data_IF_169865121208
#
_entry.id   IF_169865121208
#
_cell.length_a   1.000
_cell.length_b   1.000
_cell.length_c   1.000
_cell.angle_alpha   90.00
_cell.angle_beta   90.00
_cell.angle_gamma   90.00
#
_symmetry.space_group_name_H-M   'P 1'
#
loop_
_entity.id
_entity.type
_entity.pdbx_description
1 polymer ?
#
# COMPACT_ATOMS: atom_id res chain seq x y z
N UNK A 1 -11.71 -2.64 -10.64
CA UNK A 1 -12.31 -2.14 -9.48
C UNK A 1 -12.30 -4.00 -8.71
N UNK A 2 -13.36 -5.03 -9.04
CA UNK A 2 -13.33 -6.11 -8.38
C UNK A 2 -12.33 -6.82 -7.70
N UNK A 3 -10.90 -7.16 -8.33
CA UNK A 3 -9.78 -7.94 -8.38
C UNK A 3 -9.10 -7.69 -6.87
N UNK A 4 -8.72 -5.70 -7.22
CA UNK A 4 -7.98 -5.34 -6.12
C UNK A 4 -8.91 -4.97 -4.60
N UNK A 5 -10.46 -4.99 -4.23
CA UNK A 5 -10.96 -5.55 -3.29
C UNK A 5 -10.92 -6.39 -2.79
N UNK A 6 -10.97 -7.49 -3.27
CA UNK A 6 -10.70 -9.00 -3.06
C UNK A 6 -9.03 -8.85 -2.34
N UNK A 7 -8.27 -8.64 -2.72
CA UNK A 7 -6.34 -8.41 -2.51
C UNK A 7 -6.55 -7.80 -1.16
N UNK A 8 -7.54 -6.53 -0.97
CA UNK A 8 -7.21 -5.54 0.64
C UNK A 8 -7.77 -6.85 1.08
N UNK A 9 -9.05 -7.23 1.01
CA UNK A 9 -9.87 -8.47 2.21
C UNK A 9 -9.39 -9.10 2.45
N UNK A 10 -8.02 -10.27 1.63
CA UNK A 10 -8.41 -11.17 2.14
C UNK A 10 -6.52 -10.68 3.00
N UNK A 11 -6.03 -9.65 2.60
CA UNK A 11 -4.95 -8.91 2.73
C UNK A 11 -4.92 -8.72 4.46
N UNK A 12 -6.39 -8.14 4.50
CA UNK A 12 -6.66 -8.01 6.06
C UNK A 12 -7.02 -8.72 6.63
N UNK A 13 -7.83 -9.81 6.30
CA UNK A 13 -7.97 -11.13 7.17
C UNK A 13 -6.38 -11.79 7.25
N UNK A 14 -5.64 -12.09 6.43
CA UNK A 14 -4.06 -12.44 6.71
C UNK A 14 -3.48 -11.43 7.84
N UNK A 15 -3.30 -10.52 7.65
CA UNK A 15 -2.60 -9.47 8.72
C UNK A 15 -3.17 -9.34 10.08
N UNK A 16 -4.75 -9.49 10.04
CA UNK A 16 -5.28 -9.71 11.47
C UNK A 16 -4.47 -10.52 12.06
N UNK A 17 -5.03 -12.38 11.55
CA UNK A 17 -4.47 -13.10 12.17
C UNK A 17 -2.89 -12.90 12.45
N UNK A 18 -1.97 -13.03 11.96
CA UNK A 18 -0.62 -12.91 11.87
C UNK A 18 -0.45 -11.39 13.00
N UNK A 19 -0.85 -10.16 13.17
CA UNK A 19 -0.63 -9.52 14.36
C UNK A 19 -1.50 -10.19 15.53
N UNK A 20 -2.63 -11.18 15.74
CA UNK A 20 -2.88 -11.86 16.66
C UNK A 20 -2.05 -12.51 17.08
N UNK A 21 -1.44 -13.33 16.20
CA UNK A 21 -0.81 -14.46 16.79
C UNK A 21 0.86 -13.77 17.30
N UNK A 22 1.35 -12.43 16.91
CA UNK A 22 2.37 -12.00 17.40
C UNK A 22 2.33 -11.19 18.62
N UNK A 23 0.89 -10.54 18.93
CA UNK A 23 0.71 -10.01 20.43
C UNK A 23 0.46 -11.09 21.20
N UNK A 24 0.17 -12.23 20.71
CA UNK A 24 0.09 -13.61 22.01
C UNK A 24 1.48 -14.22 22.01
N UNK A 25 2.14 -14.33 21.13
CA UNK A 25 3.44 -15.06 21.52
C UNK A 25 4.24 -14.32 22.17
N UNK A 26 4.49 -12.60 22.05
CA UNK A 26 4.89 -11.54 22.22
C UNK A 26 4.40 -10.59 23.68
N UNK A 27 3.27 -11.24 23.84
CA UNK A 27 2.85 -10.33 25.06
C UNK A 27 2.53 -8.75 24.72
N UNK A 28 2.52 -8.57 23.48
CA UNK A 28 2.33 -7.18 23.57
C UNK A 28 1.51 -6.20 23.78
N UNK A 29 1.11 -5.03 23.67
CA UNK A 29 0.15 -4.57 24.29
C UNK A 29 -0.90 -4.76 23.17
N UNK A 30 -1.99 -3.98 23.19
CA UNK A 30 -2.98 -3.68 21.77
C UNK A 30 -2.41 -2.36 21.08
N UNK A 31 -2.11 -1.69 21.48
CA UNK A 31 -1.35 -0.72 21.21
C UNK A 31 -0.11 -0.44 20.35
N UNK A 32 0.86 -1.31 21.21
CA UNK A 32 2.36 -1.99 20.49
C UNK A 32 1.93 -2.08 18.84
N UNK A 33 0.75 -3.24 19.26
CA UNK A 33 0.25 -3.93 18.08
C UNK A 33 -0.22 -3.29 16.84
N UNK A 34 -0.91 -1.87 17.57
CA UNK A 34 -1.11 -1.59 16.09
C UNK A 34 -0.34 0.08 15.77
N UNK A 35 0.75 -0.10 16.40
CA UNK A 35 2.06 1.07 15.93
C UNK A 35 2.71 0.13 15.09
N UNK A 36 2.88 -1.12 15.51
CA UNK A 36 3.84 -1.85 14.40
C UNK A 36 3.51 -2.16 13.66
N UNK A 37 2.05 -2.55 13.26
CA UNK A 37 1.14 -2.39 11.74
C UNK A 37 1.21 -1.34 11.15
N UNK A 38 1.06 0.17 12.19
CA UNK A 38 1.22 1.47 11.29
C UNK A 38 2.78 1.71 10.71
N UNK A 39 3.74 1.25 11.38
CA UNK A 39 5.16 1.40 10.95
C UNK A 39 5.44 0.07 9.76
N UNK A 40 4.59 -1.03 9.94
CA UNK A 40 4.75 -1.92 8.57
C UNK A 40 3.96 -1.35 7.16
N UNK A 41 2.69 -0.55 7.60
CA UNK A 41 1.92 -0.22 6.19
C UNK A 41 2.97 0.97 5.80
N UNK A 42 3.45 1.93 6.66
CA UNK A 42 4.42 2.85 6.22
C UNK A 42 5.58 2.16 5.20
N UNK A 43 5.97 1.13 5.72
CA UNK A 43 7.48 0.80 4.79
C UNK A 43 6.95 0.11 3.73
N UNK A 44 5.62 -0.67 3.65
CA UNK A 44 5.31 -1.24 2.22
C UNK A 44 5.07 -0.09 1.49
N UNK A 45 4.51 1.15 1.56
CA UNK A 45 4.17 2.33 0.73
C UNK A 45 5.94 2.92 0.81
N UNK A 46 6.27 2.75 1.41
CA UNK A 46 7.67 3.57 0.75
C UNK A 46 8.32 2.28 0.07
N UNK A 47 8.42 1.40 -0.11
CA UNK A 47 8.95 0.46 -0.86
C UNK A 47 8.14 0.59 -2.15
N UNK A 48 6.82 0.13 -2.03
CA UNK A 48 6.02 0.43 -3.38
C UNK A 48 6.24 1.42 -3.91
N UNK A 49 6.16 3.00 -3.26
CA UNK A 49 7.06 4.01 -4.53
C UNK A 49 8.59 3.74 -4.89
N UNK A 50 9.40 2.99 -4.33
CA UNK A 50 10.35 3.19 -4.58
C UNK A 50 10.84 2.07 -5.75
N UNK A 51 10.10 1.05 -5.43
CA UNK A 51 10.09 -0.11 -6.50
C UNK A 51 9.19 0.79 -7.57
N UNK A 52 7.82 1.29 -7.49
CA UNK A 52 7.58 1.97 -9.44
C UNK A 52 8.30 3.18 -9.83
N UNK A 53 9.42 3.99 -8.76
CA UNK A 53 10.41 4.74 -9.30
C UNK A 53 11.30 3.99 -9.99
N UNK A 54 11.57 2.69 -9.41
CA UNK A 54 12.84 1.78 -10.06
C UNK A 54 13.01 1.57 -11.48
N UNK A 55 11.39 0.76 -11.23
CA UNK A 55 10.67 0.30 -12.61
C UNK A 55 10.35 1.38 -13.33
N UNK A 56 9.74 2.43 -13.55
CA UNK A 56 9.65 3.34 -14.20
C UNK A 56 10.93 3.87 -15.03
N UNK A 57 12.00 4.36 -14.05
CA UNK A 57 13.50 4.66 -14.67
C UNK A 57 13.96 3.63 -15.31
N UNK A 58 14.30 2.38 -15.31
CA UNK A 58 14.24 1.24 -15.83
C UNK A 58 14.65 0.70 -17.14
N UNK A 59 12.80 1.26 -17.38
CA UNK A 59 11.74 0.53 -18.48
C UNK A 59 11.12 1.75 -19.41
N UNK A 60 11.42 2.97 -18.93
CA UNK A 60 11.09 3.93 -19.54
C UNK A 60 11.84 5.30 -19.01
N UNK A 61 13.41 5.21 -19.25
CA UNK A 61 13.77 6.65 -18.60
C UNK A 61 13.59 7.59 -19.21
N UNK A 62 13.63 8.91 -18.52
CA UNK A 62 13.17 10.38 -19.14
C UNK A 62 11.66 10.36 -18.91
N UNK A 63 10.52 9.19 -18.44
CA UNK A 63 9.30 9.78 -18.31
C UNK A 63 8.99 10.45 -17.28
N UNK A 64 9.85 10.15 -16.05
CA UNK A 64 9.78 11.10 -14.81
C UNK A 64 9.76 12.01 -14.84
N UNK A 65 10.60 12.90 -15.89
CA UNK A 65 11.28 13.88 -16.48
C UNK A 65 9.93 14.58 -17.41
N UNK A 66 9.56 13.91 -18.39
CA UNK A 66 8.57 14.32 -18.80
C UNK A 66 7.28 14.75 -17.98
N UNK A 67 7.14 13.96 -17.64
CA UNK A 67 5.78 13.98 -16.07
C UNK A 67 6.40 15.17 -15.45
N UNK A 68 7.10 15.50 -15.15
CA UNK A 68 7.55 16.53 -14.10
C UNK A 68 7.53 18.25 -14.92
N UNK A 69 7.86 18.02 -15.98
CA UNK A 69 7.67 19.34 -17.03
C UNK A 69 6.50 19.73 -17.61
N UNK A 70 5.93 18.21 -17.65
CA UNK A 70 4.42 18.89 -18.19
C UNK A 70 3.36 19.29 -17.11
N UNK A 71 2.42 20.62 -17.18
CA UNK A 71 1.63 20.84 -15.88
C UNK A 71 0.82 19.62 -16.15
N UNK A 72 0.37 19.90 -14.54
CA UNK A 72 -0.53 18.67 -14.04
C UNK A 72 -1.83 18.13 -14.64
N UNK A 73 -2.14 17.01 -14.83
CA UNK A 73 -3.31 16.85 -15.64
C UNK A 73 -4.40 17.14 -14.88
N UNK A 74 -5.35 18.45 -16.00
CA UNK A 74 -6.58 18.88 -15.06
C UNK A 74 -7.40 17.50 -14.30
N UNK A 75 -8.31 17.99 -13.17
CA UNK A 75 -8.67 17.13 -12.61
C UNK A 75 -10.09 16.27 -12.91
N UNK A 76 -9.12 14.38 -12.24
CA UNK A 76 -10.06 13.56 -13.18
C UNK A 76 -9.30 12.71 -14.48
N UNK A 77 -8.15 13.09 -14.80
CA UNK A 77 -7.24 12.66 -15.86
C UNK A 77 -6.19 11.95 -14.85
N UNK A 78 -5.73 10.92 -15.12
CA UNK A 78 -4.70 10.10 -14.56
C UNK A 78 -3.34 10.40 -15.14
N UNK A 79 -2.36 10.39 -14.55
CA UNK A 79 -0.77 11.16 -14.83
C UNK A 79 -0.36 10.21 -15.26
N UNK A 80 0.82 10.33 -16.36
CA UNK A 80 1.35 9.51 -17.26
C UNK A 80 2.51 8.31 -16.32
N UNK A 81 2.70 8.62 -14.82
CA UNK A 81 3.21 7.44 -13.90
C UNK A 81 2.21 6.55 -13.70
N UNK A 82 -0.04 6.75 -13.78
CA UNK A 82 -0.55 6.27 -13.35
C UNK A 82 -1.02 5.36 -14.93
N UNK A 83 -1.13 5.36 -16.17
CA UNK A 83 -0.60 5.19 -17.10
C UNK A 83 0.43 3.92 -16.99
N UNK A 84 1.37 4.19 -16.60
CA UNK A 84 2.54 3.13 -16.41
C UNK A 84 2.22 1.90 -15.76
N UNK A 85 0.97 2.45 -14.28
CA UNK A 85 1.12 1.29 -13.86
C UNK A 85 0.29 0.05 -14.15
N UNK A 86 0.57 -1.15 -14.10
CA UNK A 86 0.07 -2.17 -15.07
C UNK A 86 0.05 -2.65 -16.57
N UNK A 87 0.90 -1.53 -17.56
CA UNK A 87 1.01 -1.73 -18.86
C UNK A 87 2.34 -2.43 -18.96
N UNK A 88 3.25 -3.52 -17.76
CA UNK A 88 4.36 -3.83 -17.52
C UNK A 88 5.25 -3.41 -17.68
N UNK A 89 5.37 -2.28 -17.66
CA UNK A 89 6.49 -1.20 -16.98
C UNK A 89 6.54 -1.42 -16.08
N UNK A 90 5.53 -1.11 -14.91
CA UNK A 90 5.50 -1.46 -13.15
C UNK A 90 4.76 -2.97 -13.17
N UNK A 91 5.89 -4.13 -12.69
CA UNK A 91 5.26 -5.06 -12.61
C UNK A 91 3.90 -5.50 -11.52
N UNK A 92 3.21 -6.16 -11.90
CA UNK A 92 1.77 -6.31 -11.16
C UNK A 92 1.57 -6.70 -9.26
N UNK A 93 3.16 -7.55 -9.06
CA UNK A 93 3.75 -7.74 -7.48
C UNK A 93 3.77 -6.43 -7.34
N UNK A 94 4.12 -5.14 -7.38
CA UNK A 94 4.06 -3.96 -7.40
C UNK A 94 3.28 -3.55 -6.35
N UNK A 95 2.20 -3.36 -7.25
CA UNK A 95 0.94 -3.03 -7.03
C UNK A 95 0.28 -3.77 -6.10
N UNK A 96 -0.10 -5.01 -5.72
CA UNK A 96 0.15 -5.72 -4.50
C UNK A 96 1.05 -4.96 -3.14
N UNK A 97 1.82 -5.06 -3.62
CA UNK A 97 2.55 -4.14 -2.11
C UNK A 97 2.00 -2.82 -1.16
N UNK A 98 1.60 -2.39 -3.11
CA UNK A 98 0.66 -0.85 -2.29
C UNK A 98 -0.72 -1.22 -1.59
N UNK A 99 -1.05 -2.29 -2.34
CA UNK A 99 -2.92 -2.95 -1.10
C UNK A 99 -2.41 -3.31 -0.41
N UNK A 100 -1.02 -4.19 -0.28
CA UNK A 100 -0.86 -4.54 1.41
C UNK A 100 -0.91 -3.54 2.15
N UNK A 101 0.08 -2.93 2.01
CA UNK A 101 -0.02 -1.58 2.84
C UNK A 101 -1.30 -1.22 3.42
N UNK A 102 -2.37 -0.92 2.15
CA UNK A 102 -3.96 -0.57 3.20
C UNK A 102 -4.21 -1.35 3.34
N UNK A 103 -3.62 -2.83 3.53
CA UNK A 103 -4.60 -3.22 4.33
C UNK A 103 -3.97 -3.72 5.64
N UNK A 104 -2.88 -3.30 6.08
CA UNK A 104 -1.88 -2.91 7.10
C UNK A 104 -2.88 -1.77 8.20
N UNK A 105 -3.10 -0.76 7.32
CA UNK A 105 -3.26 0.36 7.82
C UNK A 105 -4.92 0.13 8.26
N UNK A 106 -5.42 -0.52 7.49
CA UNK A 106 -6.90 -0.87 7.68
C UNK A 106 -7.37 -1.76 9.31
N UNK A 107 -6.09 -2.87 9.09
CA UNK A 107 -6.35 -3.64 10.45
C UNK A 107 -6.08 -3.00 11.31
N UNK A 108 -4.94 -1.91 11.50
CA UNK A 108 -4.20 -1.53 12.40
C UNK A 108 -4.94 -0.46 12.89
N UNK A 109 -5.95 0.39 12.17
CA UNK A 109 -6.70 1.56 12.65
C UNK A 109 -8.58 0.91 13.16
N UNK A 110 -8.54 -0.09 12.18
CA UNK A 110 -10.76 -0.26 12.45
C UNK A 110 -10.88 -0.90 13.41
N UNK A 111 -10.02 -1.77 14.01
CA UNK A 111 -10.65 -2.13 15.68
C UNK A 111 -10.68 -0.71 16.92
N UNK A 112 -9.72 0.28 16.89
CA UNK A 112 -9.57 1.44 17.54
C UNK A 112 -10.75 2.10 17.13
N UNK A 113 -11.36 2.29 15.40
CA UNK A 113 -12.55 3.00 15.42
C UNK A 113 -13.80 2.13 15.98
N UNK A 114 -13.59 0.88 16.09
CA UNK A 114 -14.72 0.18 15.99
C UNK A 114 -15.19 0.67 18.02
N UNK A 115 -13.65 0.52 18.60
CA UNK A 115 -13.62 0.50 20.18
C UNK A 115 -14.27 2.56 20.62
N UNK A 116 -14.08 3.22 19.56
CA UNK A 116 -14.51 4.47 19.86
C UNK A 116 -15.84 4.74 20.00
N UNK A 117 -16.54 3.98 19.77
CA UNK A 117 -18.06 3.71 18.91
C UNK A 117 -18.53 2.98 19.94
N UNK A 118 -18.45 2.06 20.88
CA UNK A 118 -18.92 1.11 21.53
C UNK A 118 -18.46 1.70 23.29
#
# INVERSE_FOLDING_TARGET
MLKGIKVICIGVFVLAILANQVTRILELGKWQTSVSLILLAGLFYVSNIFLIRYFINKKAPGLMEIDSILPPPPKGKECLWEKTAGTGIVPKWVSVIGLLSISALITAVVPWIIALFK
#
